data_IF_643753402078
#
_entry.id   IF_643753402078
#
_cell.length_a   1.000
_cell.length_b   1.000
_cell.length_c   1.000
_cell.angle_alpha   90.00
_cell.angle_beta   90.00
_cell.angle_gamma   90.00
#
_symmetry.space_group_name_H-M   'P 1'
#
loop_
_entity.id
_entity.type
_entity.pdbx_description
1 polymer ?
#
# COMPACT_ATOMS: atom_id res chain seq x y z
N UNK A 1 -0.07 -14.37 8.99
CA UNK A 1 -0.01 -12.91 9.01
C UNK A 1 -1.34 -12.20 8.70
N UNK A 2 -1.85 -10.81 8.71
CA UNK A 2 -2.84 -10.20 8.58
C UNK A 2 -2.02 -8.77 7.90
N UNK A 3 -2.51 -8.53 6.51
CA UNK A 3 -2.33 -7.60 5.77
C UNK A 3 -3.14 -6.74 5.26
N UNK A 4 -3.12 -5.41 5.35
CA UNK A 4 -3.87 -4.47 5.27
C UNK A 4 -3.74 -3.42 3.29
N UNK A 5 -4.53 -3.63 2.80
CA UNK A 5 -4.58 -3.18 1.57
C UNK A 5 -5.31 -1.80 1.30
N UNK A 6 -5.09 -0.44 1.58
CA UNK A 6 -6.03 0.32 1.33
C UNK A 6 -5.92 0.83 -0.09
N UNK A 7 -6.99 1.29 -0.54
CA UNK A 7 -7.52 1.48 -1.92
C UNK A 7 -8.71 3.07 -2.13
N UNK A 8 -8.93 3.76 -3.17
CA UNK A 8 -10.04 4.41 -2.84
C UNK A 8 -11.43 4.02 -2.85
N UNK A 9 -12.00 4.75 -2.27
CA UNK A 9 -13.16 4.73 -2.03
C UNK A 9 -14.43 3.62 -3.07
N UNK A 10 -14.83 2.79 -2.84
CA UNK A 10 -15.97 2.50 -4.31
C UNK A 10 -15.31 1.72 -4.89
N UNK A 11 -13.41 1.22 -4.76
CA UNK A 11 -12.89 0.12 -5.46
C UNK A 11 -13.04 -1.05 -4.60
N UNK A 12 -13.22 -0.76 -3.22
CA UNK A 12 -12.79 -2.34 -2.65
C UNK A 12 -13.02 -3.82 -3.27
N UNK A 13 -14.41 -3.76 -4.08
CA UNK A 13 -14.38 -5.11 -4.89
C UNK A 13 -13.24 -5.88 -5.68
N UNK A 14 -13.02 -4.59 -6.93
CA UNK A 14 -12.12 -4.42 -7.75
C UNK A 14 -10.43 -5.26 -7.02
N UNK A 15 -10.17 -4.30 -5.78
CA UNK A 15 -8.92 -5.02 -4.92
C UNK A 15 -9.48 -5.87 -4.26
N UNK A 16 -10.41 -6.93 -3.71
CA UNK A 16 -10.49 -8.04 -3.45
C UNK A 16 -10.52 -8.99 -4.31
N UNK A 17 -10.77 -8.93 -5.22
CA UNK A 17 -10.59 -9.77 -6.59
C UNK A 17 -9.49 -10.14 -7.01
N UNK A 18 -8.48 -8.75 -6.93
CA UNK A 18 -6.86 -8.81 -7.16
C UNK A 18 -6.01 -9.69 -6.66
N UNK A 19 -6.36 -9.38 -5.18
CA UNK A 19 -6.15 -10.37 -3.63
C UNK A 19 -6.50 -11.86 -4.07
N UNK A 20 -7.32 -12.16 -4.28
CA UNK A 20 -7.86 -13.65 -4.25
C UNK A 20 -7.46 -13.78 -5.32
N UNK A 21 -7.06 -13.41 -6.47
CA UNK A 21 -6.31 -13.86 -7.88
C UNK A 21 -4.94 -13.89 -7.57
N UNK A 22 -4.35 -13.55 -6.67
CA UNK A 22 -3.25 -13.48 -6.19
C UNK A 22 -2.87 -14.92 -5.14
N UNK A 23 -4.30 -15.47 -5.28
CA UNK A 23 -4.06 -16.85 -4.05
C UNK A 23 -5.05 -16.72 -2.43
N UNK A 24 -4.76 -15.12 -2.36
CA UNK A 24 -4.79 -14.74 -0.83
C UNK A 24 -6.25 -14.99 -0.51
N UNK A 25 -6.60 -15.66 0.73
CA UNK A 25 -8.08 -15.05 1.77
C UNK A 25 -7.82 -13.96 2.33
N UNK A 26 -9.22 -13.72 1.80
CA UNK A 26 -9.90 -12.29 2.66
C UNK A 26 -10.36 -12.10 4.12
N UNK A 27 -9.72 -11.97 5.01
CA UNK A 27 -10.22 -11.50 6.07
C UNK A 27 -11.57 -10.44 6.58
N UNK A 28 -11.03 -9.37 5.74
CA UNK A 28 -12.14 -8.12 6.07
C UNK A 28 -12.18 -7.11 4.91
N UNK A 29 -13.62 -6.86 4.30
CA UNK A 29 -13.27 -5.85 3.68
C UNK A 29 -14.59 -4.59 4.14
N UNK A 30 -13.69 -3.23 4.13
CA UNK A 30 -14.27 -2.37 4.91
C UNK A 30 -14.05 -0.79 4.17
N UNK A 31 -14.93 -0.03 4.42
CA UNK A 31 -14.54 1.58 3.05
C UNK A 31 -13.12 1.74 2.51
N UNK A 32 -12.64 1.86 1.94
CA UNK A 32 -11.31 2.20 1.45
C UNK A 32 -10.13 1.58 1.80
N UNK A 33 -10.31 -0.20 2.31
CA UNK A 33 -9.31 -1.15 2.42
C UNK A 33 -9.77 -2.22 2.35
N UNK A 34 -8.91 -3.59 2.06
CA UNK A 34 -9.25 -4.67 1.96
C UNK A 34 -7.91 -5.31 3.43
N UNK A 35 -8.58 -6.16 4.01
CA UNK A 35 -7.47 -6.99 5.00
C UNK A 35 -7.54 -8.31 4.47
N UNK A 36 -6.83 -9.01 4.45
CA UNK A 36 -5.99 -10.36 3.68
C UNK A 36 -5.25 -11.14 4.71
N UNK A 37 -5.15 -12.29 4.68
CA UNK A 37 -4.31 -13.44 5.17
C UNK A 37 -3.04 -14.07 3.78
N UNK A 38 -1.94 -13.90 4.89
CA UNK A 38 -0.93 -14.49 3.87
C UNK A 38 0.76 -14.78 4.75
N UNK A 39 1.02 -15.15 4.55
CA UNK A 39 2.75 -15.57 5.24
C UNK A 39 3.77 -14.12 4.56
N UNK A 40 4.66 -13.93 5.05
CA UNK A 40 5.85 -12.76 4.98
C UNK A 40 5.80 -12.60 2.89
N UNK A 41 5.89 -13.70 2.39
CA UNK A 41 6.09 -13.25 1.09
C UNK A 41 4.80 -12.58 0.47
N UNK A 42 3.93 -12.85 1.46
CA UNK A 42 2.27 -11.74 0.81
C UNK A 42 2.50 -10.46 0.66
N UNK A 43 3.47 -10.05 1.89
CA UNK A 43 3.74 -8.49 1.55
C UNK A 43 4.39 -8.39 -0.30
N UNK A 44 5.50 -9.21 -0.46
CA UNK A 44 6.52 -8.97 -1.70
C UNK A 44 5.38 -8.94 -2.72
N UNK A 45 4.76 -10.30 -2.83
CA UNK A 45 3.87 -9.99 -3.90
C UNK A 45 2.67 -8.56 -3.75
N UNK A 46 2.06 -8.43 -3.03
CA UNK A 46 1.32 -8.16 -2.81
C UNK A 46 1.74 -6.74 -3.10
N UNK A 47 2.76 -5.92 -3.10
CA UNK A 47 3.52 -4.72 -3.08
C UNK A 47 4.01 -4.58 -4.67
N UNK A 48 4.29 -6.07 -5.38
CA UNK A 48 4.60 -5.97 -6.72
C UNK A 48 3.57 -5.75 -7.60
N UNK A 49 2.46 -6.98 -7.09
CA UNK A 49 1.43 -7.26 -8.37
C UNK A 49 0.03 -6.31 -8.05
N UNK A 50 -0.75 -5.90 -6.79
CA UNK A 50 -1.33 -5.33 -6.69
C UNK A 50 -1.48 -3.63 -7.52
N UNK A 51 -2.58 -3.75 -7.97
CA UNK A 51 -2.88 -2.51 -9.49
C UNK A 51 -3.14 -1.03 -8.55
N UNK A 52 -4.24 -1.51 -7.80
CA UNK A 52 -5.66 -0.76 -7.42
C UNK A 52 -5.49 -0.08 -6.08
N UNK A 53 -4.06 -1.17 -5.28
CA UNK A 53 -3.70 -0.98 -3.74
C UNK A 53 -3.40 0.39 -3.78
N UNK A 54 -3.19 1.16 -2.85
CA UNK A 54 -2.54 2.63 -2.48
C UNK A 54 -1.12 2.36 -1.52
N UNK A 55 -1.19 1.05 -0.86
CA UNK A 55 -0.37 0.86 -0.34
C UNK A 55 -0.44 -0.77 0.23
N UNK A 56 0.33 -1.52 1.08
CA UNK A 56 0.38 -2.61 1.59
C UNK A 56 1.01 -2.50 3.16
N UNK A 57 0.25 -2.32 4.10
CA UNK A 57 0.42 -2.42 5.28
C UNK A 57 0.54 -4.07 6.25
N UNK A 58 1.38 -4.07 7.00
CA UNK A 58 1.62 -5.13 8.39
C UNK A 58 0.58 -4.57 9.35
N UNK A 59 -0.57 -6.12 9.19
CA UNK A 59 -1.73 -5.01 10.50
C UNK A 59 -0.93 -5.92 11.81
N UNK A 60 -0.63 -4.93 12.71
CA UNK A 60 -0.65 -5.16 14.62
C UNK A 60 -1.68 -5.29 15.40
N UNK A 61 -2.42 -5.00 15.13
CA UNK A 61 -3.66 -4.93 15.92
C UNK A 61 -5.09 -3.84 15.59
N UNK A 62 -5.83 -4.57 15.89
CA UNK A 62 -7.21 -3.40 16.09
C UNK A 62 -8.15 -3.47 17.69
N UNK A 63 -8.20 -2.41 18.00
CA UNK A 63 -9.04 -2.01 19.45
C UNK A 63 -9.70 -0.85 19.26
N UNK A 64 -10.93 -1.37 20.54
CA UNK A 64 -11.53 -0.13 20.49
C UNK A 64 -10.99 1.09 21.62
N UNK A 65 -11.11 2.44 21.24
CA UNK A 65 -10.25 3.37 22.13
C UNK A 65 -11.30 4.98 22.23
N UNK A 66 -12.15 4.85 22.93
CA UNK A 66 -12.91 6.38 23.45
C UNK A 66 -12.03 7.25 23.95
N UNK A 67 -11.11 7.13 24.76
CA UNK A 67 -10.84 8.23 25.07
C UNK A 67 -9.28 8.24 25.10
N UNK A 68 -8.26 9.05 25.48
CA UNK A 68 -7.03 9.06 25.04
C UNK A 68 -6.02 8.08 25.76
N UNK A 69 -6.53 7.56 27.10
CA UNK A 69 -5.86 6.83 27.99
C UNK A 69 -6.43 5.51 27.97
N UNK A 70 -6.93 5.53 26.82
CA UNK A 70 -7.80 3.88 26.28
C UNK A 70 -6.70 3.84 25.53
N UNK A 71 -6.84 4.95 24.22
CA UNK A 71 -5.64 4.74 23.01
C UNK A 71 -3.97 4.52 23.73
N UNK A 72 -3.83 5.21 24.73
CA UNK A 72 -2.36 5.32 25.13
C UNK A 72 -2.13 3.31 25.50
N UNK A 73 -3.33 2.99 26.83
CA UNK A 73 -2.67 1.54 27.47
C UNK A 73 -3.11 0.68 26.20
N UNK A 74 -3.84 0.37 25.35
CA UNK A 74 -4.16 -0.35 24.41
C UNK A 74 -2.99 -0.53 23.36
N UNK A 75 -2.41 0.56 22.42
CA UNK A 75 -1.24 1.09 22.26
C UNK A 75 0.20 0.38 22.57
N UNK A 76 0.23 0.55 24.06
CA UNK A 76 1.21 0.01 24.40
C UNK A 76 1.19 -1.84 24.72
N UNK A 77 0.16 -2.17 24.77
CA UNK A 77 -0.64 -3.39 25.22
C UNK A 77 0.16 -3.57 24.05
N UNK A 78 0.06 -3.50 22.34
CA UNK A 78 0.40 -4.33 21.45
C UNK A 78 2.16 -4.58 21.39
N UNK A 79 1.98 -6.22 20.67
CA UNK A 79 3.88 -6.74 20.89
C UNK A 79 4.98 -5.55 20.35
N UNK A 80 4.72 -4.58 20.00
CA UNK A 80 6.00 -3.86 19.44
C UNK A 80 7.10 -4.49 19.29
N UNK A 81 7.64 -4.98 20.06
CA UNK A 81 8.83 -5.90 20.04
C UNK A 81 9.10 -7.03 19.12
N UNK A 82 7.84 -7.36 18.66
CA UNK A 82 7.79 -8.53 17.61
C UNK A 82 8.03 -8.01 15.90
N UNK A 83 7.66 -6.94 15.88
CA UNK A 83 7.80 -6.60 14.62
C UNK A 83 9.10 -5.25 14.36
N UNK A 84 8.99 -4.46 15.61
CA UNK A 84 10.41 -3.46 15.31
C UNK A 84 11.64 -3.50 16.40
N UNK A 85 12.61 -4.03 15.45
CA UNK A 85 13.75 -4.25 16.06
C UNK A 85 14.21 -2.88 17.37
N UNK A 86 15.64 -3.06 17.96
CA UNK A 86 15.62 -2.18 19.21
C UNK A 86 16.38 -0.82 18.47
N UNK A 87 17.16 -1.19 17.19
CA UNK A 87 17.84 -0.17 16.63
C UNK A 87 16.73 0.70 15.44
N UNK A 88 15.45 -0.04 15.05
CA UNK A 88 14.05 0.63 14.09
C UNK A 88 13.98 1.70 14.74
N UNK A 89 13.85 3.18 13.44
CA UNK A 89 13.45 3.32 13.06
C UNK A 89 11.96 3.97 13.07
N UNK A 90 10.92 4.21 14.31
CA UNK A 90 9.40 3.99 14.01
C UNK A 90 9.01 5.42 14.79
N UNK A 91 7.96 5.71 13.89
CA UNK A 91 6.74 6.76 13.82
C UNK A 91 5.50 6.62 13.41
N UNK A 92 4.33 7.50 13.94
CA UNK A 92 3.06 7.29 13.17
C UNK A 92 2.97 8.77 11.73
N UNK A 93 3.26 7.72 10.74
CA UNK A 93 3.31 9.02 9.46
C UNK A 93 1.56 8.97 8.81
N UNK A 94 0.70 8.73 9.71
CA UNK A 94 -0.50 9.58 9.19
C UNK A 94 -1.57 8.87 10.38
N UNK A 95 -2.21 9.45 10.68
CA UNK A 95 -3.65 9.11 11.46
C UNK A 95 -4.71 10.02 10.44
N UNK A 96 -5.67 8.63 10.36
CA UNK A 96 -7.18 9.35 10.27
C UNK A 96 -8.28 9.53 11.38
N UNK A 97 -9.22 9.48 11.19
CA UNK A 97 -10.31 9.60 12.45
C UNK A 97 -11.55 9.77 11.83
N UNK A 98 -12.53 8.62 11.81
CA UNK A 98 -14.06 9.07 11.04
C UNK A 98 -15.17 8.49 11.71
N UNK A 99 -16.07 9.76 12.44
CA UNK A 99 -17.34 8.96 13.22
C UNK A 99 -16.56 8.25 14.39
N UNK A 100 -15.70 8.90 14.62
CA UNK A 100 -15.36 8.67 16.52
C UNK A 100 -14.84 9.79 17.09
N UNK A 101 -14.77 9.59 19.07
CA UNK A 101 -14.59 10.49 19.52
C UNK A 101 -13.30 11.06 19.84
N UNK A 102 -12.26 9.96 19.47
CA UNK A 102 -10.98 11.22 19.33
C UNK A 102 -10.51 11.16 17.57
N UNK A 103 -10.88 12.84 17.51
CA UNK A 103 -10.94 13.19 16.14
C UNK A 103 -9.89 13.84 15.72
N UNK A 104 -8.58 14.33 16.59
CA UNK A 104 -7.65 14.98 16.66
C UNK A 104 -6.45 13.73 16.02
N UNK A 105 -6.00 14.04 14.37
CA UNK A 105 -4.92 13.52 14.30
C UNK A 105 -3.48 13.15 14.45
N UNK A 106 -3.55 14.52 15.05
CA UNK A 106 -1.84 15.03 15.72
C UNK A 106 -1.87 14.39 17.26
N UNK A 107 -2.87 14.37 17.45
CA UNK A 107 -2.91 13.76 19.41
C UNK A 107 -2.78 12.67 19.32
N UNK A 108 -3.78 12.01 18.33
CA UNK A 108 -3.64 9.92 18.46
C UNK A 108 -2.40 10.03 17.76
N UNK A 109 -1.90 10.47 17.31
CA UNK A 109 0.22 10.05 16.34
C UNK A 109 0.87 10.35 17.47
N UNK A 110 0.94 11.43 18.41
CA UNK A 110 1.28 12.02 19.28
C UNK A 110 1.68 10.90 21.01
N UNK A 111 -0.01 10.53 21.21
CA UNK A 111 -0.36 10.11 22.11
C UNK A 111 0.39 8.47 21.89
N UNK A 112 0.07 7.67 20.66
CA UNK A 112 0.19 6.30 19.96
C UNK A 112 1.79 6.37 20.21
N UNK A 113 2.58 7.08 19.53
CA UNK A 113 4.19 6.93 19.59
C UNK A 113 4.54 7.17 21.13
N UNK A 114 3.99 7.75 21.80
CA UNK A 114 4.75 7.70 22.87
C UNK A 114 4.04 6.81 23.97
N UNK A 115 3.23 5.61 23.49
CA UNK A 115 2.67 4.64 24.42
C UNK A 115 3.97 3.21 23.46
N UNK A 116 4.17 3.27 22.29
CA UNK A 116 5.21 2.36 21.75
C UNK A 116 6.50 2.46 22.49
N UNK A 117 6.77 4.08 22.62
CA UNK A 117 8.26 4.40 22.97
C UNK A 117 8.29 3.77 24.67
N UNK A 118 7.45 3.79 25.16
CA UNK A 118 6.94 2.99 26.34
C UNK A 118 7.16 1.76 26.61
N UNK A 119 6.55 1.35 26.36
CA UNK A 119 6.79 -0.25 25.36
C UNK A 119 7.99 -0.53 25.31
N UNK A 120 8.44 -0.26 24.29
CA UNK A 120 10.09 -0.50 23.48
C UNK A 120 11.22 -0.68 25.09
N UNK A 121 11.13 0.57 25.27
CA UNK A 121 12.07 1.33 26.34
C UNK A 121 11.94 -0.23 27.01
N UNK A 122 10.81 -0.64 27.33
CA UNK A 122 10.54 -1.65 28.72
C UNK A 122 11.17 -2.97 28.43
N UNK A 123 10.63 -3.38 27.03
CA UNK A 123 11.16 -4.95 26.50
C UNK A 123 12.78 -4.88 26.23
N UNK A 124 13.06 -3.82 25.82
CA UNK A 124 14.51 -3.76 25.28
C UNK A 124 15.44 -2.86 25.94
N UNK A 125 14.81 -2.59 27.54
CA UNK A 125 15.98 -1.96 28.90
C UNK A 125 16.83 -1.06 28.08
N UNK A 126 16.25 -0.04 27.32
CA UNK A 126 16.97 1.59 26.58
C UNK A 126 16.52 2.29 27.66
N UNK A 127 17.51 2.96 27.38
CA UNK A 127 16.66 4.30 27.81
C UNK A 127 16.83 6.09 26.35
N UNK A 128 17.09 4.99 25.31
CA UNK A 128 17.32 5.99 24.39
C UNK A 128 17.59 4.95 22.91
N UNK A 129 16.67 5.07 21.95
CA UNK A 129 17.06 4.84 20.60
C UNK A 129 17.42 5.19 19.85
N UNK A 130 18.39 4.59 19.14
CA UNK A 130 19.82 4.90 18.05
C UNK A 130 18.83 5.41 17.13
N UNK A 131 17.62 4.73 16.55
CA UNK A 131 17.27 5.17 15.04
C UNK A 131 17.99 5.15 14.29
N UNK A 132 18.83 4.25 13.84
CA UNK A 132 19.87 4.18 12.81
C UNK A 132 19.34 2.69 11.95
N UNK A 133 18.58 1.86 12.36
CA UNK A 133 17.76 0.78 11.69
C UNK A 133 16.98 1.16 10.35
N UNK A 134 16.44 -0.03 10.20
CA UNK A 134 15.26 0.00 9.11
C UNK A 134 14.03 1.30 9.72
N UNK A 135 13.54 1.63 8.80
CA UNK A 135 12.22 2.13 9.43
C UNK A 135 10.40 1.91 8.65
N UNK A 136 10.13 2.04 10.41
CA UNK A 136 9.00 1.39 10.28
C UNK A 136 7.84 2.55 10.80
N UNK A 137 7.21 3.18 9.08
CA UNK A 137 6.26 4.16 9.63
C UNK A 137 4.98 3.28 9.77
N UNK A 138 4.12 3.69 10.70
CA UNK A 138 2.72 3.29 11.06
C UNK A 138 1.79 4.18 10.49
N UNK A 139 0.71 3.99 10.22
CA UNK A 139 -0.37 4.24 9.45
C UNK A 139 -1.32 3.56 10.72
N UNK A 140 -2.60 4.54 10.90
CA UNK A 140 -3.82 4.30 11.44
C UNK A 140 -4.96 4.95 11.48
N UNK A 141 -6.06 3.73 11.53
CA UNK A 141 -7.18 4.01 11.11
C UNK A 141 -8.30 4.19 12.20
N UNK A 142 -8.49 4.75 12.49
CA UNK A 142 -10.08 5.36 13.18
C UNK A 142 -11.20 5.40 12.79
N UNK A 143 -12.22 4.92 13.12
CA UNK A 143 -13.07 4.42 12.10
C UNK A 143 -14.43 3.91 13.66
N UNK A 144 -15.52 4.95 13.55
CA UNK A 144 -16.43 4.23 14.92
C UNK A 144 -15.34 3.58 16.12
N UNK A 145 -14.93 4.59 16.44
CA UNK A 145 -13.92 4.32 17.73
C UNK A 145 -13.50 2.46 18.17
N UNK A 146 -13.24 2.03 16.16
CA UNK A 146 -12.39 1.22 16.88
C UNK A 146 -11.01 1.35 15.73
N UNK A 147 -10.06 1.56 16.77
CA UNK A 147 -8.52 1.58 15.94
C UNK A 147 -7.89 0.21 15.44
N UNK A 148 -7.60 0.84 14.04
CA UNK A 148 -6.57 -0.39 13.05
C UNK A 148 -5.63 0.47 13.10
N UNK A 149 -3.91 -0.65 13.36
CA UNK A 149 -2.92 -0.14 13.32
C UNK A 149 -2.20 -0.96 12.21
N UNK A 150 -1.58 -0.43 11.44
CA UNK A 150 -0.73 -0.96 9.94
C UNK A 150 0.85 -0.32 10.34
N UNK A 151 2.08 -1.18 10.19
CA UNK A 151 3.27 -1.02 9.53
C UNK A 151 3.44 -0.46 8.08
N UNK A 152 3.52 0.08 7.75
CA UNK A 152 3.79 0.20 6.09
C UNK A 152 4.79 0.11 5.66
N UNK A 153 4.89 -1.28 4.78
CA UNK A 153 5.80 -1.87 3.97
C UNK A 153 6.20 -1.33 2.55
N UNK A 154 5.27 -0.66 1.84
CA UNK A 154 5.84 -0.03 0.73
C UNK A 154 6.43 1.94 0.40
N UNK A 155 6.29 2.21 1.49
CA UNK A 155 7.10 3.66 1.64
C UNK A 155 6.70 4.48 0.63
N UNK A 156 7.01 4.61 -0.50
CA UNK A 156 6.21 5.82 -1.71
C UNK A 156 4.96 5.10 -2.20
N UNK A 157 4.07 5.48 -2.21
CA UNK A 157 2.43 4.50 -2.71
C UNK A 157 2.71 4.75 -4.06
N UNK A 158 1.99 3.28 -3.88
CA UNK A 158 1.45 2.13 -4.52
C UNK A 158 1.32 3.23 -6.83
N UNK A 159 1.12 3.93 -6.74
CA UNK A 159 0.40 5.00 -7.89
C UNK A 159 1.80 5.32 -8.26
N UNK A 160 2.82 5.44 -7.95
CA UNK A 160 4.05 5.76 -8.66
C UNK A 160 4.99 4.32 -8.80
N UNK A 161 4.83 4.02 -9.89
CA UNK A 161 5.13 3.16 -10.83
C UNK A 161 6.49 3.14 -10.89
N UNK A 162 6.69 3.90 -11.28
CA UNK A 162 8.31 4.60 -11.60
C UNK A 162 8.50 4.96 -13.12
N UNK A 163 7.49 4.69 -13.89
CA UNK A 163 7.39 5.00 -15.33
C UNK A 163 7.52 6.08 -15.92
N UNK A 164 6.71 6.71 -14.83
CA UNK A 164 6.66 8.30 -15.24
C UNK A 164 7.74 9.43 -14.72
N UNK A 165 8.65 9.64 -15.89
CA UNK A 165 9.79 10.30 -15.86
C UNK A 165 8.98 12.39 -15.59
N UNK A 166 8.41 12.51 -16.19
CA UNK A 166 7.77 13.81 -16.63
C UNK A 166 6.61 14.09 -15.78
N UNK A 167 6.75 15.50 -15.06
CA UNK A 167 5.44 15.62 -14.38
C UNK A 167 4.12 16.60 -15.47
N UNK A 168 3.40 16.09 -15.76
CA UNK A 168 1.99 16.80 -16.00
C UNK A 168 1.31 17.20 -15.08
N UNK A 169 0.56 18.66 -15.37
CA UNK A 169 -0.19 19.21 -14.80
C UNK A 169 -1.62 18.01 -14.04
N UNK A 170 -1.87 17.36 -12.61
CA UNK A 170 -2.58 16.77 -11.64
C UNK A 170 -3.04 15.88 -12.88
N UNK A 171 -2.70 14.70 -13.33
CA UNK A 171 -2.63 13.51 -14.10
C UNK A 171 -3.18 13.08 -12.75
N UNK A 172 -4.48 11.70 -13.37
CA UNK A 172 -4.64 10.45 -12.35
C UNK A 172 -4.04 9.32 -12.30
N UNK A 173 -4.04 9.83 -10.67
CA UNK A 173 -3.26 8.44 -10.37
C UNK A 173 -3.20 7.13 -10.93
N UNK A 174 -2.37 6.75 -11.16
CA UNK A 174 -2.06 5.01 -11.75
C UNK A 174 -3.27 4.18 -11.16
N UNK A 175 -3.17 3.61 -9.87
CA UNK A 175 -4.08 2.89 -9.01
C UNK A 175 -5.81 3.45 -9.87
N UNK A 176 -5.68 4.35 -9.67
CA UNK A 176 -7.47 5.07 -10.22
C UNK A 176 -7.55 4.26 -11.73
N UNK A 177 -6.90 4.92 -12.36
CA UNK A 177 -6.83 4.46 -14.16
C UNK A 177 -6.63 2.78 -13.97
N UNK A 178 -5.86 2.25 -13.34
CA UNK A 178 -6.00 0.77 -13.63
C UNK A 178 -7.13 0.32 -12.75
N UNK A 179 -7.89 0.45 -12.10
CA UNK A 179 -8.99 0.41 -11.54
C UNK A 179 -10.37 1.03 -12.40
N UNK A 180 -10.36 1.83 -12.86
CA UNK A 180 -11.36 2.06 -14.06
C UNK A 180 -11.00 1.07 -15.37
N UNK A 181 -10.14 1.28 -15.72
CA UNK A 181 -9.98 -0.02 -17.06
C UNK A 181 -10.30 -1.74 -16.40
N UNK A 182 -10.30 -2.12 -15.34
CA UNK A 182 -11.14 -3.27 -14.51
C UNK A 182 -12.13 -3.71 -14.53
N UNK A 183 -12.76 -1.93 -14.28
CA UNK A 183 -14.54 -2.42 -14.40
C UNK A 183 -14.82 -2.31 -15.84
N UNK A 184 -14.02 -2.03 -16.50
CA UNK A 184 -14.73 -1.89 -18.43
C UNK A 184 -14.69 -3.27 -18.16
N UNK A 185 -15.63 -3.89 -19.81
CA UNK A 185 -15.43 -4.92 -19.88
C UNK A 185 -14.31 -4.79 -21.27
N UNK A 186 -13.25 -4.19 -20.95
CA UNK A 186 -11.75 -3.63 -22.09
C UNK A 186 -11.09 -5.39 -21.46
N UNK A 187 -10.60 -5.87 -22.60
CA UNK A 187 -9.54 -6.92 -22.80
C UNK A 187 -8.81 -6.28 -23.56
N UNK A 188 -7.43 -7.30 -23.88
CA UNK A 188 -6.35 -7.42 -24.80
C UNK A 188 -6.84 -6.97 -26.36
N UNK A 189 -7.64 -8.16 -26.61
CA UNK A 189 -8.03 -7.94 -28.36
C UNK A 189 -9.25 -6.57 -28.65
N UNK A 190 -9.24 -5.46 -27.84
CA UNK A 190 -9.95 -5.10 -28.06
C UNK A 190 -9.84 -3.79 -27.90
N UNK A 191 -10.09 -2.43 -28.31
CA UNK A 191 -9.42 -1.36 -28.82
C UNK A 191 -9.43 -0.62 -27.80
N UNK A 192 -8.90 0.25 -27.38
CA UNK A 192 -9.23 1.38 -26.15
C UNK A 192 -8.95 2.56 -26.29
N UNK A 193 -9.37 3.20 -26.17
CA UNK A 193 -9.40 5.12 -26.79
C UNK A 193 -9.73 5.85 -25.99
N UNK A 194 -8.44 6.66 -25.25
CA UNK A 194 -8.50 7.84 -24.04
C UNK A 194 -8.61 9.35 -24.72
N UNK A 195 -9.64 9.79 -25.45
CA UNK A 195 -9.85 11.20 -26.01
C UNK A 195 -9.30 12.27 -25.33
N UNK A 196 -9.03 12.09 -23.91
CA UNK A 196 -8.47 13.38 -23.09
C UNK A 196 -7.52 12.45 -22.39
N UNK A 197 -6.36 11.70 -23.03
CA UNK A 197 -5.14 11.20 -22.37
C UNK A 197 -4.23 11.96 -21.80
N UNK A 198 -3.95 13.12 -21.58
CA UNK A 198 -3.15 13.93 -21.33
C UNK A 198 -1.77 13.16 -21.48
N UNK A 199 -1.01 12.83 -20.56
CA UNK A 199 0.11 11.92 -20.36
C UNK A 199 0.23 10.37 -20.64
N UNK A 200 -1.12 10.12 -20.94
CA UNK A 200 -1.07 9.06 -21.28
C UNK A 200 -1.17 7.86 -20.02
N UNK A 201 -1.79 8.15 -19.01
CA UNK A 201 -2.16 7.47 -17.86
C UNK A 201 -2.83 6.29 -18.49
N UNK A 202 -3.56 5.88 -18.50
CA UNK A 202 -4.98 4.72 -19.02
C UNK A 202 -4.60 4.27 -20.15
N UNK A 203 -3.29 4.62 -21.54
CA UNK A 203 -3.21 3.81 -22.44
C UNK A 203 -2.28 2.76 -21.54
N UNK A 204 -1.07 3.63 -20.92
CA UNK A 204 0.08 2.85 -20.55
C UNK A 204 -0.18 1.70 -19.07
N UNK A 205 -1.17 1.96 -18.48
CA UNK A 205 -1.89 1.37 -17.49
C UNK A 205 -2.43 -0.06 -18.47
N UNK A 206 -3.41 -0.04 -19.21
CA UNK A 206 -3.98 -0.89 -20.22
C UNK A 206 -2.76 -1.69 -20.93
N UNK A 207 -1.59 -1.03 -21.46
CA UNK A 207 -0.92 -2.10 -22.31
C UNK A 207 -0.02 -2.72 -20.80
N UNK A 208 0.37 -2.13 -19.43
CA UNK A 208 0.71 -2.98 -18.52
C UNK A 208 0.08 -3.83 -18.48
N UNK A 209 -1.16 -3.74 -18.54
CA UNK A 209 -1.82 -5.21 -18.14
C UNK A 209 -2.40 -6.56 -19.01
N UNK A 210 -2.16 -5.43 -20.28
CA UNK A 210 -2.46 -6.69 -21.43
C UNK A 210 -1.18 -7.49 -21.57
N UNK A 211 0.10 -6.72 -21.44
CA UNK A 211 1.75 -7.55 -21.30
C UNK A 211 1.86 -8.14 -20.25
N UNK A 212 1.17 -8.76 -19.11
CA UNK A 212 1.04 -8.75 -17.77
C UNK A 212 2.06 -8.48 -17.09
N UNK A 213 2.50 -6.98 -17.13
CA UNK A 213 3.91 -6.63 -16.38
C UNK A 213 3.17 -5.84 -14.89
N UNK A 214 3.58 -6.59 -14.13
CA UNK A 214 3.68 -5.66 -12.36
C UNK A 214 3.88 -4.48 -12.32
N UNK A 215 2.83 -4.09 -11.92
CA UNK A 215 3.19 -2.08 -11.37
C UNK A 215 4.18 -2.23 -10.22
N UNK A 216 4.66 -3.32 -9.61
CA UNK A 216 5.66 -2.64 -8.58
C UNK A 216 7.35 -3.21 -9.17
N UNK A 217 7.13 -3.54 -10.25
CA UNK A 217 8.72 -4.27 -10.48
C UNK A 217 9.88 -3.88 -11.08
N UNK A 218 9.60 -1.92 -11.09
CA UNK A 218 10.95 -0.93 -11.31
C UNK A 218 10.53 0.30 -10.26
N UNK A 219 10.35 -0.68 -9.03
CA UNK A 219 10.95 -0.01 -8.20
C UNK A 219 11.21 -0.75 -6.39
N UNK A 220 11.54 0.05 -5.32
CA UNK A 220 11.88 -0.82 -4.25
C UNK A 220 10.45 0.03 -3.43
N UNK A 221 10.48 -0.84 -2.10
CA UNK A 221 9.77 -0.94 -0.68
C UNK A 221 10.42 -1.07 0.16
N UNK A 222 9.79 -0.09 0.92
CA UNK A 222 10.22 0.12 2.68
C UNK A 222 10.75 -1.05 3.36
N UNK A 223 10.18 -2.37 2.96
CA UNK A 223 10.18 -3.53 3.94
C UNK A 223 10.93 -4.70 3.79
N UNK A 224 11.78 -4.08 2.27
CA UNK A 224 13.16 -4.66 1.82
C UNK A 224 14.08 -4.80 2.96
N UNK A 225 13.78 -3.41 3.86
CA UNK A 225 15.33 -3.13 4.86
C UNK A 225 14.84 -4.35 6.33
N UNK A 226 14.03 -5.16 6.41
CA UNK A 226 12.74 -5.73 7.17
C UNK A 226 13.88 -7.36 7.59
N UNK A 227 14.59 -7.23 6.96
CA UNK A 227 15.05 -8.47 6.86
C UNK A 227 15.04 -9.46 8.22
N UNK A 228 13.91 -9.04 9.84
CA UNK A 228 13.80 -9.44 10.60
C UNK A 228 12.28 -10.49 10.43
N UNK A 229 11.86 -9.95 9.38
CA UNK A 229 10.53 -10.04 9.29
C UNK A 229 10.10 -10.79 8.15
N UNK A 230 11.02 -10.32 7.24
CA UNK A 230 10.73 -10.56 5.51
C UNK A 230 12.12 -10.49 4.92
N UNK A 231 12.52 -12.56 4.60
CA UNK A 231 13.73 -12.47 4.18
C UNK A 231 13.63 -11.91 2.94
N UNK A 232 15.28 -11.70 2.56
CA UNK A 232 15.20 -10.87 1.34
C UNK A 232 14.98 -12.31 -0.48
N UNK A 233 14.94 -13.39 -0.01
CA UNK A 233 14.77 -14.36 -1.42
C UNK A 233 13.41 -14.00 -1.64
N UNK A 234 12.21 -13.51 -0.26
CA UNK A 234 10.75 -13.31 -0.77
C UNK A 234 10.61 -12.50 -2.21
N UNK A 235 11.33 -11.23 -1.71
CA UNK A 235 11.06 -10.17 -2.58
C UNK A 235 12.16 -10.49 -4.17
N UNK A 236 12.82 -11.15 -4.04
CA UNK A 236 13.63 -12.18 -5.16
C UNK A 236 12.71 -12.72 -5.93
N UNK A 237 12.01 -13.65 -5.36
CA UNK A 237 11.43 -15.04 -6.37
C UNK A 237 9.71 -14.09 -6.39
N UNK A 238 9.58 -12.83 -6.12
CA UNK A 238 7.94 -12.05 -6.11
C UNK A 238 8.54 -11.45 -7.81
N UNK A 239 9.42 -11.01 -7.53
CA UNK A 239 10.29 -10.36 -8.71
C UNK A 239 10.29 -11.26 -9.97
N UNK A 240 11.11 -12.44 -9.43
CA UNK A 240 11.37 -13.38 -10.67
C UNK A 240 9.90 -14.28 -11.30
N UNK A 241 8.78 -14.22 -10.18
CA UNK A 241 7.74 -14.64 -10.38
C UNK A 241 7.13 -13.26 -11.46
N UNK A 242 7.30 -12.16 -11.50
CA UNK A 242 6.44 -10.81 -12.31
C UNK A 242 7.28 -11.05 -13.32
N UNK A 243 8.94 -11.02 -13.58
CA UNK A 243 9.43 -11.36 -14.96
C UNK A 243 8.71 -11.94 -15.58
N UNK A 244 8.54 -13.43 -15.18
CA UNK A 244 8.49 -14.77 -16.12
C UNK A 244 7.19 -14.53 -16.64
N UNK A 245 6.15 -13.93 -15.45
CA UNK A 245 4.80 -13.80 -16.43
C UNK A 245 4.78 -12.29 -17.37
N UNK A 246 6.00 -11.49 -17.46
CA UNK A 246 5.89 -10.57 -18.64
C UNK A 246 5.56 -11.49 -20.30
N UNK A 247 4.82 -10.91 -21.35
CA UNK A 247 4.91 -11.35 -22.43
C UNK A 247 4.49 -10.05 -23.25
N UNK A 248 4.90 -10.35 -24.25
CA UNK A 248 5.01 -8.62 -24.99
C UNK A 248 3.64 -9.20 -26.09
N UNK A 249 2.87 -8.12 -26.06
CA UNK A 249 1.47 -8.27 -27.56
C UNK A 249 2.07 -7.81 -28.05
N UNK A 250 1.90 -7.96 -29.33
CA UNK A 250 2.54 -7.47 -30.84
C UNK A 250 1.29 -6.62 -31.35
N UNK A 251 -0.12 -6.94 -30.83
CA UNK A 251 -1.16 -6.12 -31.51
C UNK A 251 -2.20 -5.42 -30.72
N UNK A 252 -1.59 -4.34 -29.96
CA UNK A 252 -2.21 -3.82 -28.78
C UNK A 252 -2.99 -2.27 -29.71
N UNK A 253 -3.90 -2.45 -29.43
CA UNK A 253 -4.94 -1.37 -30.35
C UNK A 253 -5.37 -0.06 -29.52
N UNK A 254 -3.87 0.88 -28.93
CA UNK A 254 -4.30 1.24 -27.62
C UNK A 254 -3.91 2.86 -28.33
N UNK A 255 -4.89 3.81 -28.15
CA UNK A 255 -4.94 4.85 -28.56
C UNK A 255 -5.53 5.98 -27.77
N UNK A 256 -4.52 7.20 -27.24
CA UNK A 256 -4.67 8.50 -26.66
C UNK A 256 -5.01 9.76 -27.82
N UNK A 257 -5.32 10.53 -27.25
CA UNK A 257 -5.50 11.91 -27.70
C UNK A 257 -5.67 12.61 -26.60
N UNK A 258 -5.05 14.17 -27.03
CA UNK A 258 -4.95 15.47 -26.04
C UNK A 258 -5.30 16.65 -26.65
N UNK A 259 -5.48 17.59 -26.50
CA UNK A 259 -5.82 18.83 -27.61
C UNK A 259 -4.39 19.67 -27.29
N UNK A 260 -3.58 19.36 -25.94
CA UNK A 260 -2.08 19.69 -25.53
C UNK A 260 -1.16 18.87 -26.26
N UNK A 261 -0.57 19.19 -27.53
CA UNK A 261 1.07 18.15 -27.59
C UNK A 261 1.82 18.56 -26.94
N UNK A 262 1.97 19.13 -26.11
CA UNK A 262 3.53 19.32 -25.02
C UNK A 262 2.97 17.85 -23.93
N UNK A 263 1.46 17.74 -23.74
CA UNK A 263 1.37 16.74 -22.50
C UNK A 263 1.51 15.69 -23.23
N UNK A 264 1.31 15.27 -24.99
CA UNK A 264 1.14 13.98 -25.21
C UNK A 264 2.96 13.51 -25.27
N UNK A 265 3.82 14.67 -25.58
CA UNK A 265 5.11 14.44 -25.85
C UNK A 265 5.95 13.88 -24.68
N UNK A 266 5.20 13.99 -23.69
CA UNK A 266 5.74 13.42 -21.87
C UNK A 266 5.74 12.04 -21.75
#
# INVERSE_FOLDING_TARGET
>A
MEWIAPCHFGLESVLKREIQDLGYEISQVEDGRVTFYGEADAACRANIFLRTAERVLLKVGSFKAVTFDELFEKTKALPWEAYIPKDGKFWVAKASSVKSKLFSPSDIQSIMKKAMVERLKSKYRIQWFQEDGASYPLRVFLMKDIVTVGIDTTGVSLHKRGYRKLQSKAPISETLAAALIMLTPWKKDRILVDPFCGSGTFPIEAAMMACNIAPGMNRSFLAEDWTNLIPRKHWYNALEEAQDLVHMEENLDLQGYDIDPEVVKN
#
